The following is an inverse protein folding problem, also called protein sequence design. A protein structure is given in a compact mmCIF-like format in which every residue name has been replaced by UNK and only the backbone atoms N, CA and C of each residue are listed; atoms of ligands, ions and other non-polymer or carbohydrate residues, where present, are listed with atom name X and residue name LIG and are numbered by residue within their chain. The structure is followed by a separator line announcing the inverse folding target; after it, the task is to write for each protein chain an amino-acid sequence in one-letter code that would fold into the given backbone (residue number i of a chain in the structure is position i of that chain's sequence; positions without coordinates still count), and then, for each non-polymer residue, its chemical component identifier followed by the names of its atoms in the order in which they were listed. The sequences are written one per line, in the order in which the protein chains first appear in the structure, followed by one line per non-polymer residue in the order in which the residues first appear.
data_IF_164256039885
#
_entry.id   IF_164256039885
#
_cell.length_a   1.000
_cell.length_b   1.000
_cell.length_c   1.000
_cell.angle_alpha   90.00
_cell.angle_beta   90.00
_cell.angle_gamma   90.00
#
_symmetry.space_group_name_H-M   'P 1'
#
loop_
_entity.id
_entity.type
_entity.pdbx_description
1 polymer ?
#
# COMPACT_ATOMS: atom_id res chain seq x y z
N UNK A 1 -9.43 5.91 12.61
CA UNK A 1 -8.27 6.59 13.16
C UNK A 1 -6.80 5.77 12.64
N UNK A 2 -6.60 5.83 12.32
CA UNK A 2 -5.16 5.49 11.37
C UNK A 2 -3.91 5.95 11.90
N UNK A 3 -3.92 6.92 13.16
CA UNK A 3 -2.55 7.25 14.00
C UNK A 3 -2.67 6.32 15.06
N UNK A 4 -3.10 5.12 15.30
CA UNK A 4 -2.73 3.28 16.16
C UNK A 4 -2.29 2.74 15.26
N UNK A 5 -2.19 2.64 13.69
CA UNK A 5 -1.53 1.26 13.11
C UNK A 5 -0.52 1.24 13.45
N UNK A 6 0.04 0.16 13.28
CA UNK A 6 1.65 -0.46 13.27
C UNK A 6 1.80 -0.70 11.58
N UNK A 7 0.45 -1.25 11.02
CA UNK A 7 0.56 -2.30 9.63
C UNK A 7 -0.75 -1.33 8.73
N UNK A 8 -0.45 -0.58 8.15
CA UNK A 8 -1.71 -0.63 6.83
C UNK A 8 -1.71 -1.66 5.53
N UNK A 9 -2.92 -2.09 5.50
CA UNK A 9 -3.09 -3.22 4.16
C UNK A 9 -4.42 -3.33 3.76
N UNK A 10 -4.50 -3.55 2.16
CA UNK A 10 -5.95 -3.60 1.45
C UNK A 10 -6.37 -4.61 2.09
N UNK A 11 -8.42 -4.21 2.27
CA UNK A 11 -8.97 -6.10 2.39
C UNK A 11 -8.94 -6.58 0.99
N UNK A 12 -9.01 -8.14 1.31
CA UNK A 12 -8.78 -8.54 0.05
C UNK A 12 -9.98 -8.81 -0.69
N UNK A 13 -9.90 -8.04 -2.38
CA UNK A 13 -10.95 -7.47 -3.02
C UNK A 13 -11.77 -9.10 -3.56
N UNK A 14 -11.41 -10.20 -3.21
CA UNK A 14 -11.83 -11.37 -3.70
C UNK A 14 -12.29 -12.11 -2.14
N UNK A 15 -13.47 -12.49 -1.97
CA UNK A 15 -13.52 -13.55 -0.66
C UNK A 15 -13.18 -14.30 -0.86
N UNK A 16 -12.38 -15.15 0.39
CA UNK A 16 -11.68 -16.28 0.44
C UNK A 16 -11.31 -16.11 1.58
N UNK A 17 -10.17 -17.29 2.37
CA UNK A 17 -9.71 -17.70 3.19
C UNK A 17 -8.85 -16.62 4.37
N UNK A 18 -8.55 -15.39 3.37
CA UNK A 18 -7.54 -14.54 3.87
C UNK A 18 -8.46 -12.84 3.67
N UNK A 19 -8.34 -12.30 4.96
CA UNK A 19 -8.89 -11.12 4.92
C UNK A 19 -8.21 -9.98 4.30
N UNK A 20 -6.49 -9.95 4.49
CA UNK A 20 -5.63 -8.77 3.90
C UNK A 20 -5.30 -9.31 2.39
N UNK A 21 -4.93 -8.63 1.54
CA UNK A 21 -3.90 -8.41 0.27
C UNK A 21 -2.69 -7.69 0.19
N UNK A 22 -1.62 -8.92 0.65
CA UNK A 22 -0.54 -8.53 1.38
C UNK A 22 -0.11 -7.43 0.76
N UNK A 23 -0.28 -6.63 -0.63
CA UNK A 23 0.35 -4.78 -1.29
C UNK A 23 -1.28 -4.77 -2.06
N UNK A 24 -0.91 -3.22 -2.26
CA UNK A 24 0.02 -2.18 -1.14
C UNK A 24 0.20 -3.02 0.53
N UNK A 25 1.54 -2.74 0.87
CA UNK A 25 1.36 -2.56 2.63
C UNK A 25 2.37 -1.15 2.89
N UNK A 26 1.23 -0.27 4.10
CA UNK A 26 2.39 0.77 4.59
C UNK A 26 2.87 -0.16 6.22
N UNK A 27 3.62 0.14 6.52
CA UNK A 27 4.58 -0.53 7.67
C UNK A 27 4.51 1.24 8.19
N UNK A 28 4.15 1.35 9.65
CA UNK A 28 4.94 2.25 10.37
C UNK A 28 5.78 2.23 11.36
N UNK A 29 6.34 3.48 11.54
CA UNK A 29 8.00 2.98 12.44
C UNK A 29 7.60 2.60 13.85
N UNK A 30 7.26 1.27 14.28
CA UNK A 30 6.80 0.87 15.36
C UNK A 30 7.85 -0.39 16.27
N UNK A 31 7.87 -0.71 17.24
CA UNK A 31 8.03 -2.21 17.87
C UNK A 31 7.40 -2.94 17.54
N UNK A 32 5.99 -2.72 17.69
CA UNK A 32 5.08 -3.95 17.38
C UNK A 32 5.16 -4.03 15.68
N UNK A 33 4.96 -3.12 14.70
CA UNK A 33 5.97 -3.65 13.34
C UNK A 33 6.89 -4.35 13.34
N UNK A 34 8.33 -4.17 13.75
CA UNK A 34 9.16 -4.93 13.81
C UNK A 34 9.21 -6.39 14.23
N UNK A 35 8.93 -5.91 15.58
CA UNK A 35 8.40 -7.65 15.87
C UNK A 35 7.35 -8.54 15.22
N UNK A 36 7.01 -8.08 14.37
CA UNK A 36 5.71 -9.32 13.49
C UNK A 36 6.72 -9.20 12.09
N UNK A 37 7.36 -8.56 11.51
CA UNK A 37 7.91 -8.70 10.67
C UNK A 37 9.37 -9.82 10.75
N UNK A 38 10.14 -9.80 12.25
CA UNK A 38 10.49 -10.57 12.59
C UNK A 38 9.90 -12.10 12.88
N UNK A 39 9.00 -12.00 13.28
CA UNK A 39 8.36 -13.29 13.76
C UNK A 39 7.48 -14.01 12.18
N UNK A 40 7.15 -13.01 10.67
CA UNK A 40 7.00 -13.47 9.84
C UNK A 40 8.07 -13.84 8.83
N UNK A 41 9.29 -13.48 9.16
CA UNK A 41 10.63 -13.94 8.37
C UNK A 41 10.98 -15.55 9.11
N UNK A 42 11.13 -15.47 10.23
CA UNK A 42 11.09 -16.84 11.15
C UNK A 42 10.05 -17.79 10.61
N UNK A 43 9.07 -17.67 10.71
CA UNK A 43 8.00 -18.63 10.00
C UNK A 43 8.14 -18.70 8.50
N UNK A 44 8.59 -17.99 7.57
CA UNK A 44 8.63 -18.06 6.50
C UNK A 44 10.04 -18.75 5.59
N UNK A 45 11.28 -18.61 6.79
CA UNK A 45 12.36 -19.39 6.84
C UNK A 45 12.38 -20.73 7.36
N UNK A 46 11.43 -20.64 8.26
CA UNK A 46 11.01 -22.33 8.71
C UNK A 46 10.37 -23.22 7.72
N UNK A 47 9.30 -22.44 6.80
CA UNK A 47 8.71 -23.42 5.56
C UNK A 47 8.61 -22.60 4.52
N UNK A 48 9.27 -23.24 3.61
CA UNK A 48 9.15 -22.22 2.32
C UNK A 48 7.89 -22.71 1.53
N UNK A 49 6.78 -23.76 1.83
CA UNK A 49 5.48 -23.69 1.27
C UNK A 49 4.50 -22.35 1.83
N UNK A 50 4.94 -21.73 2.78
CA UNK A 50 3.77 -20.69 3.52
C UNK A 50 4.12 -19.60 2.97
N UNK A 51 2.96 -18.87 2.83
CA UNK A 51 2.96 -17.17 1.91
C UNK A 51 2.96 -16.73 3.21
N UNK A 52 3.66 -15.61 2.33
CA UNK A 52 3.88 -14.06 3.40
C UNK A 52 2.47 -13.92 3.89
N UNK A 53 1.58 -13.76 2.84
CA UNK A 53 -0.21 -13.45 3.12
C UNK A 53 -0.43 -14.29 3.87
N UNK A 54 -0.33 -15.18 4.73
CA UNK A 54 -0.90 -16.13 5.43
C UNK A 54 -0.67 -15.78 6.64
N UNK A 55 0.80 -15.68 6.22
CA UNK A 55 1.52 -15.27 8.18
C UNK A 55 0.94 -13.68 8.30
N UNK A 56 0.76 -12.78 7.57
CA UNK A 56 0.48 -12.03 7.91
C UNK A 56 -1.27 -11.63 8.35
N UNK A 57 -1.91 -12.04 7.87
CA UNK A 57 -3.34 -12.51 8.29
C UNK A 57 -3.13 -13.28 9.23
N UNK A 58 -2.81 -14.13 9.76
CA UNK A 58 -2.42 -14.77 11.27
C UNK A 58 -1.73 -13.59 12.21
N UNK A 59 -0.80 -13.48 11.90
CA UNK A 59 -0.59 -12.32 13.15
C UNK A 59 -1.52 -10.73 13.22
N UNK A 60 -1.63 -10.49 12.19
CA UNK A 60 -2.75 -9.40 12.10
C UNK A 60 -3.94 -9.27 12.92
N UNK A 61 -4.95 -11.23 12.81
CA UNK A 61 -5.43 -11.14 12.92
C UNK A 61 -5.51 -12.22 14.76
N UNK A 62 -4.57 -12.29 14.77
CA UNK A 62 -3.99 -12.80 16.38
C UNK A 62 -3.58 -11.39 17.39
N UNK A 63 -3.43 -10.32 16.52
CA UNK A 63 -2.83 -9.17 16.99
C UNK A 63 -1.19 -9.12 17.99
N UNK A 64 -0.48 -10.18 17.20
CA UNK A 64 0.18 -10.57 17.73
C UNK A 64 1.13 -9.54 18.35
N UNK A 65 1.77 -10.14 20.06
CA UNK A 65 2.75 -8.79 20.37
C UNK A 65 1.79 -7.45 20.18
N UNK A 66 0.67 -7.21 20.21
CA UNK A 66 -0.11 -6.15 20.59
C UNK A 66 -0.33 -5.49 18.91
N UNK A 67 -0.16 -5.72 18.05
CA UNK A 67 0.16 -5.38 16.91
C UNK A 67 -1.06 -5.30 15.95
N UNK A 68 -1.19 -3.46 15.42
CA UNK A 68 -2.31 -2.76 15.16
C UNK A 68 -2.31 -3.45 13.72
N UNK A 69 -3.11 -3.98 12.77
CA UNK A 69 -3.12 -4.04 11.86
C UNK A 69 -4.79 -3.32 11.28
N UNK A 70 -4.81 -2.03 10.47
CA UNK A 70 -5.10 -1.32 9.99
C UNK A 70 -5.82 -1.82 8.17
N UNK A 71 -6.95 -1.19 7.80
CA UNK A 71 -6.95 -1.49 6.51
C UNK A 71 -7.51 -0.22 5.44
N UNK A 72 -6.94 0.06 4.40
CA UNK A 72 -7.45 0.98 3.32
C UNK A 72 -8.61 0.12 2.25
N UNK A 73 -9.07 0.80 1.74
CA UNK A 73 -10.05 0.14 0.88
C UNK A 73 -9.24 0.06 -0.78
N UNK A 74 -9.88 -0.67 -1.68
CA UNK A 74 -9.18 -0.36 -2.87
C UNK A 74 -8.80 0.88 -3.75
N UNK A 75 -10.24 1.26 -3.22
CA UNK A 75 -10.74 2.79 -3.76
C UNK A 75 -9.80 4.26 -3.60
N UNK A 76 -8.83 3.97 -2.68
CA UNK A 76 -7.89 4.66 -1.80
C UNK A 76 -6.45 4.64 -2.36
N UNK A 77 -6.14 3.34 -3.64
CA UNK A 77 -4.86 2.91 -4.23
C UNK A 77 -5.17 3.76 -5.69
N UNK A 78 -3.71 4.18 -5.55
CA UNK A 78 -3.39 4.49 -7.02
C UNK A 78 -2.57 3.30 -7.91
N UNK A 79 -3.08 2.27 -8.29
CA UNK A 79 -2.28 1.05 -8.77
C UNK A 79 -1.77 1.33 -10.36
N UNK A 80 -1.49 0.35 -10.55
CA UNK A 80 -1.65 -0.15 -12.38
C UNK A 80 -2.83 0.02 -13.02
N UNK A 81 -3.71 -0.58 -12.49
CA UNK A 81 -5.29 -0.77 -12.89
C UNK A 81 -5.65 0.82 -12.76
N UNK A 82 -5.41 1.81 -12.08
CA UNK A 82 -6.02 3.11 -11.58
C UNK A 82 -5.46 4.06 -13.72
N UNK A 83 -4.13 3.65 -13.28
CA UNK A 83 -3.67 4.10 -14.65
C UNK A 83 -4.30 4.04 -16.08
N UNK A 84 -5.22 3.18 -15.73
CA UNK A 84 -5.69 2.27 -17.53
C UNK A 84 -7.30 2.64 -17.23
N UNK A 85 -7.65 3.15 -15.99
CA UNK A 85 -9.36 3.78 -15.96
C UNK A 85 -9.60 4.71 -16.29
N UNK A 86 -10.47 4.84 -17.38
CA UNK A 86 -11.03 6.38 -17.82
C UNK A 86 -11.46 7.63 -16.75
N UNK A 87 -11.50 8.43 -16.97
CA UNK A 87 -11.94 9.96 -15.90
C UNK A 87 -13.36 9.02 -15.14
N UNK A 88 -14.64 8.47 -16.03
CA UNK A 88 -15.46 7.81 -15.07
C UNK A 88 -15.40 7.07 -14.09
N UNK A 89 -14.77 5.56 -14.55
CA UNK A 89 -13.97 5.09 -13.27
C UNK A 89 -13.37 5.72 -12.15
N UNK A 90 -12.39 6.51 -12.57
CA UNK A 90 -11.71 7.04 -11.77
C UNK A 90 -11.90 8.20 -10.68
N UNK A 91 -13.29 8.72 -11.12
CA UNK A 91 -14.50 9.17 -10.02
C UNK A 91 -15.09 8.43 -8.87
N UNK A 92 -14.91 7.23 -8.73
CA UNK A 92 -15.35 6.15 -8.09
C UNK A 92 -14.01 5.98 -6.61
N UNK A 93 -12.99 6.36 -7.18
CA UNK A 93 -11.71 6.33 -6.17
C UNK A 93 -11.25 7.79 -5.61
N UNK A 94 -10.58 7.33 -4.61
CA UNK A 94 -10.43 8.93 -3.52
C UNK A 94 -8.80 8.34 -3.08
N UNK A 95 -7.57 8.27 -4.42
CA UNK A 95 -6.68 7.88 -4.15
C UNK A 95 -5.61 9.00 -2.83
N UNK A 96 -5.67 7.66 -2.00
CA UNK A 96 -4.31 8.53 -0.74
C UNK A 96 -3.03 7.80 -0.83
N UNK A 97 -2.72 6.60 -1.45
CA UNK A 97 -1.48 5.79 -1.57
C UNK A 97 -2.04 5.44 -3.49
N UNK A 98 -0.41 6.15 -3.00
CA UNK A 98 0.50 5.91 -4.99
C UNK A 98 1.13 4.51 -5.26
N UNK A 99 0.59 3.36 -5.15
CA UNK A 99 1.13 2.51 -5.49
C UNK A 99 2.38 1.84 -6.89
N UNK A 100 3.96 2.16 -6.62
CA UNK A 100 4.43 2.45 -7.69
C UNK A 100 4.41 0.63 -8.15
N UNK A 101 3.46 0.04 -7.49
CA UNK A 101 3.55 -1.22 -8.30
C UNK A 101 2.41 -1.03 -9.90
N UNK A 102 3.15 -0.32 -11.33
CA UNK A 102 2.19 -0.95 -12.19
C UNK A 102 2.77 -1.88 -12.75
N UNK A 103 1.73 -2.81 -13.73
CA UNK A 103 2.05 -4.45 -14.45
C UNK A 103 3.19 -4.47 -14.75
N UNK A 104 3.70 -5.94 -14.28
CA UNK A 104 4.92 -6.70 -14.76
C UNK A 104 5.19 -6.16 -16.25
N UNK A 105 6.45 -5.89 -16.69
CA UNK A 105 6.25 -5.72 -18.79
C UNK A 105 6.31 -4.04 -18.72
N UNK A 106 6.20 -3.28 -18.04
CA UNK A 106 6.04 -1.38 -18.04
C UNK A 106 7.19 -1.21 -18.11
N UNK A 107 7.61 -0.77 -18.95
CA UNK A 107 9.26 0.00 -19.54
C UNK A 107 8.60 1.57 -18.60
N UNK A 108 9.98 2.58 -18.03
CA UNK A 108 9.49 3.62 -17.60
C UNK A 108 8.71 4.37 -16.99
N UNK A 109 8.54 3.73 -15.52
CA UNK A 109 7.27 3.56 -14.56
C UNK A 109 7.18 4.75 -14.35
N UNK A 110 8.74 5.52 -13.64
CA UNK A 110 8.86 6.87 -13.52
C UNK A 110 8.23 7.63 -14.19
N UNK A 111 8.63 7.76 -15.63
CA UNK A 111 8.12 8.99 -16.63
C UNK A 111 6.49 8.31 -16.84
N UNK A 112 5.82 7.77 -16.24
CA UNK A 112 4.27 7.52 -16.30
C UNK A 112 3.53 8.15 -15.25
N UNK A 113 4.60 7.80 -13.64
CA UNK A 113 3.88 8.60 -12.69
C UNK A 113 4.05 10.17 -12.77
N UNK A 114 5.23 10.50 -13.59
CA UNK A 114 5.56 12.09 -14.19
C UNK A 114 4.20 12.55 -14.82
N UNK A 115 3.97 11.66 -15.63
CA UNK A 115 2.86 12.61 -16.47
C UNK A 115 1.30 12.59 -15.98
N UNK A 116 1.41 11.42 -14.92
CA UNK A 116 0.09 11.39 -14.55
C UNK A 116 0.26 12.55 -13.15
N UNK A 117 1.02 13.39 -12.71
CA UNK A 117 1.36 14.12 -11.85
C UNK A 117 1.47 13.77 -10.58
N UNK A 118 2.27 12.13 -9.98
CA UNK A 118 2.50 11.61 -9.06
C UNK A 118 3.75 11.03 -9.06
N UNK A 119 4.79 11.91 -9.83
CA UNK A 119 5.97 11.79 -9.47
C UNK A 119 7.16 12.80 -8.76
N UNK A 120 6.69 12.74 -6.87
CA UNK A 120 7.61 13.79 -6.68
C UNK A 120 9.57 14.41 -5.91
N UNK A 121 10.00 12.77 -6.63
CA UNK A 121 11.26 13.04 -6.47
C UNK A 121 11.90 13.19 -7.88
N UNK A 122 12.98 14.62 -7.21
CA UNK A 122 13.74 15.30 -7.98
C UNK A 122 14.93 14.10 -8.75
N UNK A 123 15.40 14.38 -9.57
CA UNK A 123 16.27 13.43 -10.34
C UNK A 123 17.60 13.06 -9.12
N UNK A 124 17.62 13.61 -8.15
CA UNK A 124 18.72 13.73 -6.96
C UNK A 124 18.20 12.93 -5.70
N UNK A 125 16.54 12.77 -5.89
CA UNK A 125 15.78 11.69 -4.83
C UNK A 125 15.30 12.54 -3.67
N UNK A 126 15.42 13.80 -4.15
CA UNK A 126 14.67 14.70 -3.09
C UNK A 126 13.78 15.02 -3.47
N UNK A 127 12.86 15.09 -2.32
CA UNK A 127 11.48 15.47 -2.27
C UNK A 127 10.51 16.41 -2.60
N UNK A 128 9.91 16.91 -3.76
CA UNK A 128 9.54 18.29 -4.32
C UNK A 128 8.67 18.67 -3.53
N UNK A 129 8.56 18.98 -2.19
CA UNK A 129 7.07 18.84 -1.17
C UNK A 129 5.92 20.05 -1.68
N UNK A 130 6.20 20.72 -2.49
CA UNK A 130 5.11 21.87 -2.92
C UNK A 130 4.91 21.61 -3.95
N UNK A 131 5.23 20.41 -5.05
CA UNK A 131 4.20 19.32 -5.75
C UNK A 131 3.50 18.41 -4.99
N UNK A 132 4.14 17.88 -4.40
CA UNK A 132 2.95 17.14 -3.35
C UNK A 132 1.58 18.00 -2.96
N UNK A 133 2.28 18.17 -1.85
CA UNK A 133 1.02 19.65 -1.49
C UNK A 133 0.11 19.91 -2.55
N UNK A 134 0.30 20.78 -3.56
CA UNK A 134 -0.30 20.94 -4.70
C UNK A 134 -1.11 19.65 -5.79
N UNK A 135 -0.68 18.48 -5.50
CA UNK A 135 -1.32 17.54 -5.96
C UNK A 135 -2.35 16.77 -4.96
N UNK A 136 -2.05 16.95 -3.73
CA UNK A 136 -3.12 16.56 -2.57
C UNK A 136 -4.08 17.60 -2.70
N UNK A 137 -4.34 18.85 -2.95
CA UNK A 137 -5.38 19.75 -2.66
C UNK A 137 -6.61 19.55 -3.60
N UNK A 138 -6.11 18.74 -4.84
CA UNK A 138 -6.97 18.43 -5.99
C UNK A 138 -7.92 17.23 -5.22
N UNK A 139 -7.84 16.55 -4.40
CA UNK A 139 -8.65 15.73 -3.77
C UNK A 139 -9.02 15.68 -2.49
N UNK A 140 -8.82 17.33 -1.98
CA UNK A 140 -9.43 17.37 -0.81
C UNK A 140 -10.68 18.65 -0.93
N UNK A 141 -11.08 18.88 -1.95
CA UNK A 141 -11.83 19.86 -2.71
C UNK A 141 -13.51 18.92 -3.41
N UNK A 142 -13.43 17.81 -3.03
CA UNK A 142 -14.44 16.80 -3.46
C UNK A 142 -15.20 16.35 -2.24
#
# INVERSE_FOLDING_TARGET
MIDDADILVPINGYPGKQKFAFDPLVAFNTQARTDLFIEMRIRLEKDPLLMDQEVLNDLCSAQFKGVVCRNFEWSEIADGKYFKMGERERKEYTPLIINNNYYVGVKNKSARQALNGLWFLSPKGVCNISKAKKQLAKYQNN
#
